data_IF_546890220263
#
_entry.id   IF_546890220263
#
_cell.length_a   1.000
_cell.length_b   1.000
_cell.length_c   1.000
_cell.angle_alpha   90.00
_cell.angle_beta   90.00
_cell.angle_gamma   90.00
#
_symmetry.space_group_name_H-M   'P 1'
#
loop_
_entity.id
_entity.type
_entity.pdbx_description
1 polymer ?
#
# COMPACT_ATOMS: atom_id res chain seq x y z
N UNK A 1 8.35 -9.90 32.45
CA UNK A 1 9.11 -9.18 31.15
C UNK A 1 10.59 -9.09 31.48
N UNK A 2 11.76 -9.84 30.41
CA UNK A 2 12.74 -9.17 30.62
C UNK A 2 13.24 -8.48 30.16
N UNK A 3 13.91 -7.17 30.90
CA UNK A 3 14.20 -6.06 30.04
C UNK A 3 15.77 -6.14 29.18
N UNK A 4 16.00 -5.45 28.15
CA UNK A 4 16.86 -5.60 26.78
C UNK A 4 18.52 -5.77 27.58
N UNK A 5 18.96 -6.89 27.78
CA UNK A 5 20.36 -6.88 28.20
C UNK A 5 21.12 -6.58 27.39
N UNK A 6 21.20 -6.22 26.65
CA UNK A 6 22.53 -6.20 25.03
C UNK A 6 21.39 -4.85 24.56
N UNK A 7 22.63 -4.02 23.77
CA UNK A 7 22.23 -2.75 23.20
C UNK A 7 22.21 -3.54 22.15
N UNK A 8 20.64 -2.81 21.51
CA UNK A 8 19.57 -3.12 20.00
C UNK A 8 20.53 -2.07 19.34
N UNK A 9 21.09 -1.94 18.44
CA UNK A 9 21.53 -1.06 17.62
C UNK A 9 20.08 -0.75 16.48
N UNK A 10 19.64 -0.01 16.89
CA UNK A 10 18.24 0.61 15.68
C UNK A 10 18.73 1.30 14.73
N UNK A 11 18.82 1.07 13.73
CA UNK A 11 18.93 1.89 12.63
C UNK A 11 17.50 2.39 12.13
N UNK A 12 17.14 3.66 12.21
CA UNK A 12 16.03 4.53 11.51
C UNK A 12 16.35 4.63 10.33
N UNK A 13 15.20 3.98 9.22
CA UNK A 13 15.61 4.10 8.27
C UNK A 13 14.73 5.01 7.90
N UNK A 14 14.96 6.50 7.44
CA UNK A 14 14.40 7.48 7.22
C UNK A 14 14.14 7.64 5.66
N UNK A 15 14.04 6.44 5.00
CA UNK A 15 13.77 6.87 3.47
C UNK A 15 12.30 6.52 3.47
N UNK A 16 11.69 7.74 2.41
CA UNK A 16 10.50 7.48 1.70
C UNK A 16 9.78 6.21 1.22
N UNK A 17 10.88 5.58 0.87
CA UNK A 17 11.22 4.33 -0.33
C UNK A 17 11.31 2.83 0.29
N UNK A 18 10.69 2.11 0.31
CA UNK A 18 10.99 0.58 0.74
C UNK A 18 10.93 -0.21 -0.41
N UNK A 19 11.98 -1.40 0.03
CA UNK A 19 12.79 -2.29 -1.59
C UNK A 19 12.09 -3.89 -0.99
N UNK A 20 11.10 -3.78 -0.76
CA UNK A 20 10.90 -4.88 -0.51
C UNK A 20 10.91 -6.61 -1.76
N UNK A 21 11.18 -7.90 -1.22
CA UNK A 21 11.35 -8.94 -2.39
C UNK A 21 10.27 -8.89 -3.11
N UNK A 22 10.44 -9.24 -4.55
CA UNK A 22 9.16 -9.47 -5.02
C UNK A 22 9.11 -11.01 -4.68
N UNK A 23 7.77 -11.63 -5.03
CA UNK A 23 6.81 -12.45 -5.22
C UNK A 23 7.65 -13.19 -7.15
N UNK A 24 7.42 -14.90 -7.03
CA UNK A 24 7.98 -15.73 -7.82
C UNK A 24 7.14 -15.27 -8.97
N UNK A 25 7.43 -15.71 -10.38
CA UNK A 25 6.09 -15.39 -11.41
C UNK A 25 5.09 -14.05 -11.30
N UNK A 26 5.58 -12.86 -10.62
CA UNK A 26 4.77 -11.85 -10.74
C UNK A 26 5.35 -10.74 -11.24
N UNK A 27 4.13 -10.17 -11.97
CA UNK A 27 4.66 -8.66 -12.54
C UNK A 27 3.74 -7.15 -11.85
N UNK A 28 4.99 -6.51 -11.12
CA UNK A 28 4.35 -5.24 -10.27
C UNK A 28 4.40 -4.28 -11.62
N UNK A 29 3.21 -3.42 -11.67
CA UNK A 29 3.32 -2.31 -12.41
C UNK A 29 3.95 -0.90 -11.60
N UNK A 30 4.33 0.19 -12.48
CA UNK A 30 4.12 1.40 -12.03
C UNK A 30 2.76 1.75 -11.40
N UNK A 31 3.03 2.08 -10.52
CA UNK A 31 1.28 3.11 -9.39
C UNK A 31 0.83 2.06 -8.87
N UNK A 32 1.10 0.80 -9.08
CA UNK A 32 0.08 -0.26 -8.78
C UNK A 32 0.21 -0.39 -7.38
N UNK A 33 -0.72 -0.84 -6.53
CA UNK A 33 -0.69 -0.78 -4.78
C UNK A 33 -0.08 -2.48 -5.08
N UNK A 34 1.26 -2.54 -4.26
CA UNK A 34 1.44 -3.06 -3.59
C UNK A 34 1.04 -4.56 -1.97
N UNK A 35 1.15 -5.73 -2.50
CA UNK A 35 1.10 -6.28 -1.26
C UNK A 35 1.87 -7.03 -0.63
N UNK A 36 2.62 -7.49 0.73
CA UNK A 36 3.17 -7.83 1.10
C UNK A 36 2.72 -9.13 1.51
N UNK A 37 2.90 -10.74 1.15
CA UNK A 37 2.13 -11.98 1.70
C UNK A 37 2.68 -12.04 3.39
N UNK A 38 1.51 -12.52 4.01
CA UNK A 38 1.89 -12.74 5.49
C UNK A 38 2.90 -13.83 5.43
N UNK A 39 2.79 -14.93 4.81
CA UNK A 39 3.25 -16.43 4.82
C UNK A 39 4.76 -15.98 4.46
N UNK A 40 5.59 -15.47 4.12
CA UNK A 40 7.13 -15.02 3.24
C UNK A 40 7.33 -13.61 2.56
N UNK A 41 6.52 -12.38 3.49
CA UNK A 41 7.10 -11.23 3.58
C UNK A 41 7.93 -10.56 2.24
N UNK A 42 7.34 -11.50 0.47
CA UNK A 42 7.30 -11.43 -0.42
C UNK A 42 6.17 -10.16 -0.92
N UNK A 43 6.46 -9.26 -1.85
CA UNK A 43 5.88 -8.43 -2.73
C UNK A 43 5.14 -8.56 -3.73
N UNK A 44 3.88 -8.50 -3.97
CA UNK A 44 2.93 -8.82 -5.05
C UNK A 44 1.77 -7.82 -5.53
N UNK A 45 1.48 -7.90 -6.49
CA UNK A 45 -0.02 -6.90 -6.66
C UNK A 45 -0.55 -7.42 -5.40
N UNK A 46 -1.33 -5.94 -4.90
CA UNK A 46 -2.01 -6.18 -3.86
C UNK A 46 -3.28 -6.95 -3.77
N UNK A 47 -3.53 -8.40 -3.14
CA UNK A 47 -4.38 -8.79 -2.88
C UNK A 47 -5.31 -8.76 -1.54
N UNK A 48 -6.78 -9.18 -1.26
CA UNK A 48 -7.33 -9.13 -0.13
C UNK A 48 -6.79 -10.00 1.05
N UNK A 49 -6.31 -9.50 2.21
CA UNK A 49 -5.77 -10.43 3.67
C UNK A 49 -3.79 -9.73 3.56
N UNK A 50 -3.60 -9.26 1.96
CA UNK A 50 -2.20 -8.71 2.36
C UNK A 50 -2.01 -7.83 3.16
N UNK A 51 -0.64 -7.25 3.71
CA UNK A 51 -0.18 -6.41 4.62
C UNK A 51 -0.25 -5.03 3.33
N UNK A 52 -0.86 -3.74 3.23
CA UNK A 52 -0.54 -2.98 2.13
C UNK A 52 0.78 -1.92 2.66
N UNK A 53 1.37 -2.56 1.36
CA UNK A 53 2.79 -2.38 1.91
C UNK A 53 3.25 -0.80 1.06
N UNK A 54 2.70 -0.15 -0.04
CA UNK A 54 2.51 0.99 -0.45
C UNK A 54 2.27 0.96 -2.14
N UNK A 55 2.24 2.04 -2.71
CA UNK A 55 2.30 2.19 -4.45
C UNK A 55 4.26 1.53 -4.96
N UNK A 56 4.10 0.76 -6.02
CA UNK A 56 5.26 1.11 -6.83
C UNK A 56 5.55 2.14 -7.46
N UNK A 57 6.90 2.61 -7.47
CA UNK A 57 7.79 3.76 -8.25
C UNK A 57 8.53 3.09 -9.49
N UNK A 58 8.61 2.33 -10.09
CA UNK A 58 8.71 1.26 -10.37
C UNK A 58 7.98 0.13 -10.97
N UNK A 59 8.16 -0.28 -12.68
CA UNK A 59 7.54 -1.95 -12.90
C UNK A 59 8.45 -2.34 -12.85
N UNK A 60 8.35 -3.84 -11.93
CA UNK A 60 9.23 -5.13 -11.93
C UNK A 60 8.80 -5.94 -12.43
N UNK A 61 9.41 -6.16 -13.18
CA UNK A 61 8.72 -8.01 -14.11
C UNK A 61 9.91 -9.03 -13.26
N UNK A 62 9.35 -9.66 -12.34
CA UNK A 62 9.87 -11.07 -12.04
C UNK A 62 8.96 -12.28 -12.55
N UNK A 63 8.53 -12.23 -13.46
CA UNK A 63 7.26 -13.53 -14.06
C UNK A 63 8.36 -14.92 -14.25
N UNK A 64 9.58 -14.26 -14.63
CA UNK A 64 10.62 -16.04 -14.66
C UNK A 64 11.31 -16.42 -13.62
N UNK A 65 11.25 -15.15 -12.70
CA UNK A 65 12.54 -15.62 -11.56
C UNK A 65 11.99 -16.13 -10.57
N UNK A 66 13.44 -16.25 -9.53
CA UNK A 66 12.94 -16.80 -8.44
C UNK A 66 12.26 -15.87 -7.31
N UNK A 67 11.69 -16.62 -6.22
CA UNK A 67 10.99 -15.34 -5.02
C UNK A 67 12.68 -14.37 -4.70
N UNK A 68 12.54 -13.28 -4.35
CA UNK A 68 13.29 -12.19 -3.86
C UNK A 68 14.30 -12.00 -5.12
N UNK A 69 14.56 -12.83 -6.30
CA UNK A 69 15.45 -12.42 -7.06
C UNK A 69 15.18 -11.27 -7.55
N UNK A 70 14.51 -10.11 -7.65
CA UNK A 70 14.37 -8.92 -7.85
C UNK A 70 13.79 -8.17 -6.40
N UNK A 71 14.10 -6.88 -6.59
CA UNK A 71 13.51 -5.97 -5.39
C UNK A 71 12.55 -4.50 -6.16
N UNK A 72 11.51 -4.38 -5.70
CA UNK A 72 10.32 -3.13 -6.03
C UNK A 72 10.36 -2.33 -5.17
N UNK A 73 10.96 -0.70 -5.97
CA UNK A 73 10.96 0.46 -5.13
C UNK A 73 8.91 0.70 -4.50
N UNK A 74 9.07 0.57 -3.50
CA UNK A 74 7.81 0.89 -3.34
C UNK A 74 7.37 2.03 -2.05
N UNK A 75 6.52 3.29 -2.70
CA UNK A 75 6.38 4.58 -2.05
C UNK A 75 5.77 4.01 -0.96
N UNK A 76 6.04 4.29 0.42
CA UNK A 76 5.65 4.13 1.55
C UNK A 76 5.35 5.46 2.74
N UNK A 77 5.97 6.51 2.59
CA UNK A 77 6.36 7.81 3.28
C UNK A 77 6.56 7.40 4.37
N UNK A 78 7.07 8.69 4.98
CA UNK A 78 6.34 8.39 6.82
C UNK A 78 6.02 7.76 7.47
N UNK A 79 4.84 7.02 7.14
CA UNK A 79 4.24 6.21 7.80
C UNK A 79 3.05 6.74 6.95
N UNK A 80 3.01 7.56 5.98
CA UNK A 80 1.54 8.22 5.67
C UNK A 80 2.16 9.06 4.41
N UNK A 81 1.81 8.88 3.17
CA UNK A 81 2.15 9.22 1.68
C UNK A 81 0.14 9.84 1.13
N UNK A 82 0.48 11.33 0.77
CA UNK A 82 -0.59 11.61 -0.34
C UNK A 82 -0.71 11.13 -1.98
N UNK A 83 -1.15 11.03 -2.42
CA UNK A 83 -1.49 10.85 -3.50
C UNK A 83 -3.21 10.86 -4.61
N UNK A 84 -2.99 11.45 -5.51
CA UNK A 84 -4.24 12.03 -5.71
C UNK A 84 -5.03 10.58 -7.06
N UNK A 85 -5.53 10.10 -6.61
CA UNK A 85 -6.35 8.81 -7.11
C UNK A 85 -7.55 9.57 -8.37
N UNK A 86 -7.73 8.54 -9.82
CA UNK A 86 -8.35 9.33 -10.67
C UNK A 86 -9.87 8.76 -10.65
N UNK A 87 -10.12 8.05 -9.84
CA UNK A 87 -11.14 7.12 -9.82
C UNK A 87 -12.62 7.80 -8.85
N UNK A 88 -12.96 8.76 -8.46
CA UNK A 88 -13.24 8.95 -7.57
C UNK A 88 -14.39 10.04 -7.99
N UNK A 89 -14.86 9.85 -9.17
CA UNK A 89 -15.66 10.75 -9.71
C UNK A 89 -17.12 11.28 -9.46
N UNK A 90 -17.05 10.96 -8.40
CA UNK A 90 -18.57 11.51 -7.68
C UNK A 90 -18.41 12.21 -6.32
N UNK A 91 -16.90 12.28 -5.83
CA UNK A 91 -16.70 12.97 -4.13
C UNK A 91 -16.69 14.46 -3.77
N UNK A 92 -17.69 14.55 -2.95
CA UNK A 92 -17.93 16.07 -2.67
C UNK A 92 -16.53 16.43 -1.83
N UNK A 93 -16.58 17.62 -1.31
CA UNK A 93 -15.60 17.97 -0.20
C UNK A 93 -16.17 17.43 1.39
N UNK A 94 -17.86 17.20 1.48
CA UNK A 94 -18.29 16.08 2.77
C UNK A 94 -17.98 15.17 3.03
N UNK A 95 -17.11 14.23 1.87
CA UNK A 95 -16.39 13.07 2.09
C UNK A 95 -14.58 12.77 2.38
N UNK A 96 -14.15 14.65 2.47
CA UNK A 96 -12.69 14.56 3.40
C UNK A 96 -13.10 13.33 4.73
N UNK A 97 -11.82 13.12 4.57
CA UNK A 97 -12.24 12.49 6.05
C UNK A 97 -12.36 10.69 6.45
N UNK A 98 -13.04 10.36 4.92
CA UNK A 98 -13.81 9.44 5.11
C UNK A 98 -13.14 7.94 5.42
N UNK A 99 -13.11 6.94 5.49
CA UNK A 99 -11.99 5.66 5.28
C UNK A 99 -12.10 5.29 3.74
N UNK A 100 -11.18 5.14 3.64
CA UNK A 100 -11.03 4.20 1.91
C UNK A 100 -10.18 2.90 1.99
N UNK A 101 -11.31 2.03 1.65
CA UNK A 101 -11.03 0.56 0.98
C UNK A 101 -10.45 -0.10 -0.24
N UNK A 102 -9.49 -1.09 -0.57
CA UNK A 102 -9.29 -1.63 -1.58
C UNK A 102 -9.23 -3.14 -1.57
N UNK A 103 -9.57 -3.52 -2.52
CA UNK A 103 -9.94 -4.98 -2.66
C UNK A 103 -8.76 -5.57 -3.65
N UNK A 104 -8.35 -4.66 -5.11
CA UNK A 104 -7.44 -5.03 -5.62
C UNK A 104 -6.11 -3.86 -5.54
N UNK A 105 -5.22 -4.65 -6.73
CA UNK A 105 -3.75 -4.07 -7.08
C UNK A 105 -4.39 -2.34 -7.84
N UNK A 106 -5.46 -2.59 -8.04
CA UNK A 106 -6.10 -1.62 -9.38
C UNK A 106 -6.69 -0.36 -8.53
N UNK A 107 -6.36 1.08 -9.09
CA UNK A 107 -7.07 1.85 -8.01
C UNK A 107 -8.64 2.13 -8.08
N UNK A 108 -9.53 1.07 -9.29
CA UNK A 108 -10.65 0.73 -9.54
C UNK A 108 -11.78 0.76 -8.35
N UNK A 109 -10.59 -0.44 -8.04
CA UNK A 109 -11.36 -1.13 -6.93
C UNK A 109 -11.61 -0.20 -5.27
N UNK A 110 -11.10 1.03 -4.84
CA UNK A 110 -11.44 1.66 -4.10
C UNK A 110 -13.00 1.86 -3.99
N UNK A 111 -12.94 1.84 -2.51
CA UNK A 111 -14.55 1.92 -2.34
C UNK A 111 -14.70 2.53 -0.80
N UNK A 112 -15.45 3.59 -0.69
CA UNK A 112 -15.76 4.40 0.80
C UNK A 112 -16.89 4.01 1.64
N UNK A 113 -17.23 2.49 0.83
CA UNK A 113 -17.93 1.84 1.96
C UNK A 113 -17.28 0.82 2.61
N UNK A 114 -17.53 0.19 3.77
CA UNK A 114 -17.17 -1.33 4.03
C UNK A 114 -17.74 -2.15 2.98
N UNK A 115 -17.17 -2.81 2.75
CA UNK A 115 -17.21 -4.08 1.96
C UNK A 115 -17.62 -5.64 2.61
N UNK A 116 -18.00 -4.86 3.71
CA UNK A 116 -18.66 -6.17 4.68
C UNK A 116 -18.00 -7.65 4.85
N UNK A 117 -17.82 -7.96 6.06
CA UNK A 117 -18.14 -9.22 6.54
C UNK A 117 -17.05 -10.07 6.77
N UNK A 118 -15.61 -10.04 6.07
CA UNK A 118 -14.36 -10.80 6.22
C UNK A 118 -13.29 -9.65 5.73
N UNK A 119 -12.77 -8.98 6.18
CA UNK A 119 -11.72 -7.69 5.80
C UNK A 119 -11.74 -7.44 6.91
N UNK A 120 -10.31 -7.72 7.56
CA UNK A 120 -9.90 -6.93 8.79
C UNK A 120 -9.28 -5.73 9.39
N UNK A 121 -9.15 -5.09 9.90
CA UNK A 121 -9.11 -3.68 10.47
C UNK A 121 -7.67 -3.44 9.68
N UNK A 122 -6.90 -4.45 9.02
CA UNK A 122 -5.83 -4.47 8.01
C UNK A 122 -6.03 -3.70 6.44
N UNK A 123 -7.56 -3.69 6.10
CA UNK A 123 -7.73 -3.66 4.46
C UNK A 123 -8.16 -2.30 4.57
N UNK A 124 -8.22 -1.42 5.54
CA UNK A 124 -8.25 0.14 5.60
C UNK A 124 -6.76 0.36 5.24
N UNK A 125 -7.17 1.33 3.42
CA UNK A 125 -5.89 2.06 2.80
C UNK A 125 -5.58 3.38 3.49
N UNK A 126 -6.05 3.93 3.74
CA UNK A 126 -6.28 5.22 3.79
C UNK A 126 -7.45 6.02 4.43
N UNK A 127 -7.99 7.28 4.08
CA UNK A 127 -8.30 8.09 4.11
C UNK A 127 -8.48 9.52 3.39
N UNK A 128 -9.19 10.12 2.83
CA UNK A 128 -9.74 11.00 1.77
C UNK A 128 -9.52 12.29 2.68
N UNK A 129 -8.09 13.04 2.03
CA UNK A 129 -7.48 13.84 2.90
C UNK A 129 -8.32 15.09 1.97
N UNK A 130 -8.37 15.38 0.24
CA UNK A 130 -8.65 16.73 -0.12
C UNK A 130 -9.18 16.54 -1.33
N UNK A 131 -9.64 17.39 -1.96
CA UNK A 131 -10.19 17.42 -3.30
C UNK A 131 -9.42 18.59 -4.03
N UNK A 132 -9.32 18.13 -5.42
CA UNK A 132 -8.43 19.05 -5.63
C UNK A 132 -9.07 19.76 -6.89
N UNK A 133 -9.05 20.89 -7.77
CA UNK A 133 -9.64 21.63 -8.56
C UNK A 133 -10.36 20.67 -9.43
N UNK A 134 -10.22 20.31 -9.81
CA UNK A 134 -10.57 19.11 -11.28
C UNK A 134 -11.48 17.94 -10.63
N UNK A 135 -11.70 18.11 -9.30
CA UNK A 135 -12.46 17.03 -8.80
C UNK A 135 -11.93 15.48 -8.55
N UNK A 136 -10.28 15.63 -8.92
CA UNK A 136 -9.83 14.60 -8.23
C UNK A 136 -9.85 14.63 -6.78
N UNK A 137 -9.67 13.30 -6.12
CA UNK A 137 -9.79 12.58 -4.90
C UNK A 137 -8.43 12.57 -4.03
N UNK A 138 -7.34 13.17 -3.30
CA UNK A 138 -6.11 13.34 -2.63
C UNK A 138 -6.61 12.56 -1.52
N UNK A 139 -6.14 11.29 -1.88
CA UNK A 139 -5.91 10.77 0.05
C UNK A 139 -4.64 9.99 0.12
N UNK A 140 -4.37 9.97 1.86
CA UNK A 140 -3.72 9.67 2.68
C UNK A 140 -3.78 8.10 2.45
N UNK A 141 -2.68 7.35 2.17
CA UNK A 141 -2.42 6.36 2.18
C UNK A 141 -1.74 6.00 3.31
N UNK A 142 -2.15 5.21 4.52
CA UNK A 142 -1.08 4.60 5.44
C UNK A 142 -0.97 3.18 5.83
N UNK A 143 0.20 2.84 5.08
CA UNK A 143 0.70 1.04 4.61
C UNK A 143 0.90 1.14 6.00
N UNK A 144 0.64 -0.48 6.36
CA UNK A 144 0.02 -1.45 7.38
C UNK A 144 1.26 -1.88 7.37
N UNK A 145 2.49 -2.23 6.92
CA UNK A 145 3.83 -3.03 7.14
C UNK A 145 5.00 -2.19 7.75
#
# INVERSE_FOLDING_TARGET
MGALTTIQTLRHNQSEISTPPVAAATIILLGAMVGITQAGGLARPYATGDFFAGHALETVDNSAGAAGAVRVQVLRGHGAYYLTVPVFASTALANVGDPVWGATDNHADLTRTDPGSTMTTTDRKGTVHDIDANGNVIIKFVPTC
#
